data_IF_474353600519
#
_entry.id   IF_474353600519
#
_cell.length_a   1.000
_cell.length_b   1.000
_cell.length_c   1.000
_cell.angle_alpha   90.00
_cell.angle_beta   90.00
_cell.angle_gamma   90.00
#
_symmetry.space_group_name_H-M   'P 1'
#
loop_
_entity.id
_entity.type
_entity.pdbx_description
1 polymer ?
#
# COMPACT_ATOMS: atom_id res chain seq x y z
N UNK A 1 -19.80 4.08 13.06
CA UNK A 1 -19.60 4.71 11.49
C UNK A 1 -18.76 5.25 11.67
N UNK A 2 -17.25 4.99 10.87
CA UNK A 2 -16.32 6.08 10.84
C UNK A 2 -15.72 7.38 10.30
N UNK A 3 -16.12 8.18 10.71
CA UNK A 3 -15.68 9.63 10.29
C UNK A 3 -14.49 10.01 9.15
N UNK A 4 -14.24 9.19 8.56
CA UNK A 4 -12.61 9.72 8.20
C UNK A 4 -12.27 10.95 8.11
N UNK A 5 -13.00 11.74 7.38
CA UNK A 5 -12.82 13.03 6.86
C UNK A 5 -12.80 14.43 8.09
N UNK A 6 -13.27 13.95 9.25
CA UNK A 6 -12.76 13.96 10.85
C UNK A 6 -11.57 14.12 11.52
N UNK A 7 -10.58 13.50 11.22
CA UNK A 7 -9.34 12.55 11.39
C UNK A 7 -8.37 14.41 10.56
N UNK A 8 -8.46 14.97 11.71
CA UNK A 8 -7.08 16.42 11.67
C UNK A 8 -6.42 15.61 11.95
N UNK A 9 -5.01 15.60 11.61
CA UNK A 9 -4.16 15.06 11.74
C UNK A 9 -2.86 15.52 10.93
N UNK A 10 -2.83 16.54 10.77
CA UNK A 10 -1.59 17.40 10.23
C UNK A 10 0.02 16.67 9.80
N UNK A 11 0.76 17.03 9.40
CA UNK A 11 2.52 16.52 9.24
C UNK A 11 2.75 17.83 10.96
N UNK A 12 2.58 18.28 10.95
CA UNK A 12 2.78 19.37 12.60
C UNK A 12 2.04 18.23 13.45
N UNK A 13 1.08 18.07 13.95
CA UNK A 13 0.68 17.09 14.91
C UNK A 13 1.23 15.78 14.67
N UNK A 14 1.81 15.15 13.93
CA UNK A 14 1.75 13.68 13.43
C UNK A 14 3.61 13.55 13.64
N UNK A 15 4.62 14.79 13.05
CA UNK A 15 5.60 14.91 13.72
C UNK A 15 5.98 15.11 15.51
N UNK A 16 4.93 15.60 16.13
CA UNK A 16 4.96 15.97 17.01
C UNK A 16 5.20 15.06 18.23
N UNK A 17 4.07 14.03 17.83
CA UNK A 17 3.74 12.37 18.32
C UNK A 17 4.33 12.02 17.78
N UNK A 18 5.23 11.52 16.87
CA UNK A 18 5.99 10.50 16.22
C UNK A 18 7.48 11.00 17.24
N UNK A 19 7.78 12.45 17.85
CA UNK A 19 9.11 11.92 18.36
C UNK A 19 9.10 11.67 19.57
N UNK A 20 7.61 11.61 19.80
CA UNK A 20 7.04 11.23 21.24
C UNK A 20 6.76 9.85 21.60
N UNK A 21 6.91 8.84 20.05
CA UNK A 21 6.92 7.70 20.21
C UNK A 21 7.75 6.99 21.02
N UNK A 22 9.18 7.30 20.55
CA UNK A 22 10.71 7.08 21.88
C UNK A 22 10.44 6.71 23.12
N UNK A 23 9.38 7.89 23.88
CA UNK A 23 9.83 8.27 25.20
C UNK A 23 8.28 7.83 25.99
N UNK A 24 6.90 7.44 24.82
CA UNK A 24 5.60 7.22 25.34
C UNK A 24 5.73 5.52 25.85
N UNK A 25 5.36 5.05 26.29
CA UNK A 25 5.11 3.40 26.62
C UNK A 25 3.56 3.05 25.64
N UNK A 26 3.81 2.06 24.25
CA UNK A 26 3.25 1.82 23.34
C UNK A 26 1.16 1.74 24.54
N UNK A 27 1.03 1.27 25.58
CA UNK A 27 -0.30 1.49 25.67
C UNK A 27 -0.50 3.35 25.75
N UNK A 28 0.12 3.77 26.52
CA UNK A 28 -0.28 5.61 26.29
C UNK A 28 -1.13 5.97 25.45
N UNK A 29 -0.10 4.85 23.87
CA UNK A 29 -0.88 5.86 22.26
C UNK A 29 -2.36 5.66 22.16
N UNK A 30 -2.55 4.46 22.88
CA UNK A 30 -3.94 3.26 22.54
C UNK A 30 -5.05 3.46 23.25
N UNK A 31 -4.70 4.49 24.66
CA UNK A 31 -5.78 4.79 25.73
C UNK A 31 -7.08 5.71 24.80
N UNK A 32 -6.50 6.68 24.17
CA UNK A 32 -7.12 7.70 23.83
C UNK A 32 -8.11 7.42 22.17
N UNK A 33 -8.01 6.34 21.36
CA UNK A 33 -8.55 5.80 20.40
C UNK A 33 -10.36 5.64 20.88
N UNK A 34 -11.06 6.54 19.58
CA UNK A 34 -12.58 5.71 19.72
C UNK A 34 -12.26 4.15 19.92
N UNK A 35 -13.71 4.39 20.00
CA UNK A 35 -14.33 2.31 20.08
C UNK A 35 -14.06 1.83 18.07
N UNK A 36 -14.42 2.64 17.78
CA UNK A 36 -14.36 2.57 16.15
C UNK A 36 -12.79 2.24 15.71
N UNK A 37 -11.90 2.79 15.99
CA UNK A 37 -10.33 2.97 15.82
C UNK A 37 -9.33 1.58 16.59
N UNK A 38 -10.11 1.55 18.05
CA UNK A 38 -10.12 0.50 18.73
C UNK A 38 -10.31 -0.60 18.28
N UNK A 39 -11.21 -0.89 17.62
CA UNK A 39 -12.00 -2.02 16.57
C UNK A 39 -10.78 -2.44 15.51
N UNK A 40 -10.27 -1.53 14.43
CA UNK A 40 -9.66 -1.40 13.50
C UNK A 40 -8.31 -1.74 14.15
N UNK A 41 -7.91 -1.52 15.24
CA UNK A 41 -6.31 -1.62 15.34
C UNK A 41 -6.69 -3.23 15.94
N UNK A 42 -7.36 -3.74 16.74
CA UNK A 42 -7.96 -5.08 17.19
C UNK A 42 -7.76 -5.68 15.78
N UNK A 43 -8.39 -5.42 15.02
CA UNK A 43 -8.69 -6.52 13.56
C UNK A 43 -7.29 -6.27 13.01
N UNK A 44 -6.46 -5.17 13.13
CA UNK A 44 -5.20 -4.81 12.71
C UNK A 44 -4.05 -5.66 13.16
N UNK A 45 -4.31 -6.18 14.45
CA UNK A 45 -3.27 -6.91 15.58
C UNK A 45 -2.98 -8.56 15.12
N UNK A 46 -4.99 -8.58 15.13
CA UNK A 46 -5.33 -9.96 14.64
C UNK A 46 -4.68 -10.64 13.32
N UNK A 47 -4.75 -9.59 12.14
CA UNK A 47 -4.05 -9.80 11.00
C UNK A 47 -2.63 -10.29 11.09
N UNK A 48 -1.90 -9.25 11.88
CA UNK A 48 -0.63 -9.60 11.99
C UNK A 48 -0.05 -10.72 12.62
N UNK A 49 -0.60 -11.07 13.71
CA UNK A 49 -0.30 -12.20 14.56
C UNK A 49 -0.74 -13.83 13.84
N UNK A 50 -1.85 -13.41 13.28
CA UNK A 50 -2.13 -14.46 12.33
C UNK A 50 -1.01 -14.73 11.14
N UNK A 51 -0.67 -13.65 10.60
CA UNK A 51 0.77 -13.62 9.85
C UNK A 51 1.59 -14.00 10.16
N UNK A 52 2.25 -13.99 11.17
CA UNK A 52 3.59 -14.34 11.78
C UNK A 52 3.35 -15.75 12.39
N UNK A 53 2.72 -16.25 13.23
CA UNK A 53 2.37 -18.05 13.06
C UNK A 53 2.14 -18.50 12.01
N UNK A 54 1.52 -18.39 11.02
CA UNK A 54 1.32 -18.53 9.62
C UNK A 54 2.79 -18.98 8.67
N UNK A 55 3.25 -17.66 8.88
CA UNK A 55 4.63 -17.76 7.99
C UNK A 55 6.23 -17.89 8.97
N UNK A 56 5.74 -18.07 10.17
CA UNK A 56 6.94 -18.19 11.21
C UNK A 56 7.94 -16.65 11.44
N UNK A 57 7.61 -15.70 11.04
CA UNK A 57 7.93 -14.51 10.81
C UNK A 57 8.88 -14.20 12.61
N UNK A 58 8.35 -14.58 13.54
CA UNK A 58 8.95 -14.28 14.52
C UNK A 58 10.51 -14.49 15.04
N UNK A 59 10.90 -15.70 14.20
CA UNK A 59 12.52 -15.68 13.58
C UNK A 59 13.40 -15.02 12.65
N UNK A 60 12.80 -14.05 11.76
CA UNK A 60 12.95 -12.94 10.87
C UNK A 60 13.83 -11.93 11.33
N UNK A 61 14.81 -11.62 11.36
CA UNK A 61 16.04 -10.35 10.94
C UNK A 61 15.29 -9.29 10.82
N UNK A 62 14.70 -9.53 9.64
CA UNK A 62 13.95 -7.87 9.33
C UNK A 62 12.66 -8.84 8.56
N UNK A 63 11.44 -7.69 8.37
CA UNK A 63 10.16 -8.48 7.71
C UNK A 63 10.79 -7.89 6.52
N UNK A 64 10.22 -8.28 5.10
CA UNK A 64 10.56 -8.13 4.17
C UNK A 64 9.13 -8.17 3.59
N UNK A 65 9.24 -8.00 1.70
CA UNK A 65 8.20 -8.39 0.87
C UNK A 65 7.00 -9.71 1.24
N UNK A 66 7.28 -10.46 1.96
CA UNK A 66 6.21 -11.20 1.88
C UNK A 66 5.51 -11.09 3.08
N UNK A 67 6.04 -10.18 4.38
CA UNK A 67 5.20 -9.28 5.22
C UNK A 67 4.44 -8.07 4.80
N UNK A 68 4.97 -7.71 3.80
CA UNK A 68 4.40 -6.46 2.85
C UNK A 68 2.97 -6.82 2.21
N UNK A 69 2.82 -8.02 1.56
CA UNK A 69 2.10 -8.81 1.05
C UNK A 69 0.84 -8.80 1.61
N UNK A 70 1.49 -9.65 2.60
CA UNK A 70 0.23 -10.71 3.16
C UNK A 70 -0.48 -9.77 4.36
N UNK A 71 0.33 -8.61 4.90
CA UNK A 71 -0.36 -7.29 5.68
C UNK A 71 -1.43 -6.55 4.79
N UNK A 72 -0.61 -6.53 3.52
CA UNK A 72 -1.33 -5.22 2.45
C UNK A 72 -2.95 -5.82 2.14
N UNK A 73 -2.66 -7.04 1.85
CA UNK A 73 -4.27 -7.71 1.39
C UNK A 73 -5.31 -7.96 2.81
N UNK A 74 -4.91 -8.06 3.73
CA UNK A 74 -5.57 -7.91 5.05
C UNK A 74 -5.88 -6.66 5.65
N UNK A 75 -4.67 -5.54 5.37
CA UNK A 75 -5.52 -4.06 5.64
C UNK A 75 -6.29 -3.41 4.69
N UNK A 76 -6.18 -3.55 3.22
CA UNK A 76 -7.43 -3.48 2.16
C UNK A 76 -8.57 -4.19 2.57
N UNK A 77 -8.52 -5.30 2.94
CA UNK A 77 -9.70 -6.08 3.31
C UNK A 77 -10.75 -5.16 4.64
N UNK A 78 -9.71 -4.78 5.73
CA UNK A 78 -10.25 -4.50 6.49
C UNK A 78 -10.64 -2.89 6.57
N UNK A 79 -10.33 -2.31 5.85
CA UNK A 79 -10.35 -0.67 5.63
C UNK A 79 -11.61 -0.85 4.20
N UNK A 80 -11.47 -1.71 3.68
CA UNK A 80 -12.28 -1.85 2.60
C UNK A 80 -13.77 -2.27 2.94
N UNK A 81 -13.80 -3.77 3.49
CA UNK A 81 -15.25 -3.90 4.31
C UNK A 81 -15.96 -3.15 5.40
N UNK A 82 -17.13 -2.83 4.76
CA UNK A 82 -17.93 -2.19 5.74
C UNK A 82 -17.59 -0.64 6.50
N UNK A 83 -16.52 -0.09 6.35
CA UNK A 83 -15.70 0.75 6.97
C UNK A 83 -15.62 2.47 6.02
N UNK A 84 -16.35 2.26 4.89
CA UNK A 84 -16.78 3.40 3.74
C UNK A 84 -15.25 3.96 3.23
N UNK A 85 -13.52 3.27 3.75
CA UNK A 85 -12.17 3.68 3.35
C UNK A 85 -12.35 3.92 1.46
N UNK A 86 -12.96 4.65 1.37
CA UNK A 86 -12.98 5.11 -0.26
C UNK A 86 -11.60 5.69 -1.18
N UNK A 87 -11.47 5.74 -2.34
CA UNK A 87 -10.57 6.84 -2.98
C UNK A 87 -10.37 7.98 -2.30
N UNK A 88 -11.19 8.74 -2.01
CA UNK A 88 -11.06 10.34 -1.57
C UNK A 88 -10.00 9.90 0.08
N UNK A 89 -10.79 8.82 1.05
CA UNK A 89 -9.59 8.80 2.18
C UNK A 89 -8.56 8.46 2.09
N UNK A 90 -8.33 7.47 1.27
CA UNK A 90 -7.08 6.67 0.87
C UNK A 90 -6.04 7.34 -0.08
N UNK A 91 -6.42 8.98 -0.14
CA UNK A 91 -5.60 9.88 -1.29
C UNK A 91 -5.06 10.44 -0.18
N UNK A 92 -5.72 11.24 1.32
CA UNK A 92 -5.29 11.88 2.36
C UNK A 92 -4.35 11.26 3.29
N UNK A 93 -3.32 12.38 3.11
CA UNK A 93 -1.93 11.99 4.09
C UNK A 93 -2.41 11.92 5.89
N UNK A 94 -3.40 12.72 6.13
CA UNK A 94 -3.47 13.01 7.49
C UNK A 94 -4.30 11.10 8.34
N UNK A 95 -5.00 10.61 7.46
CA UNK A 95 -5.41 9.60 7.65
C UNK A 95 -4.47 8.93 8.15
N UNK A 96 -3.54 8.90 6.96
CA UNK A 96 -2.41 7.54 6.63
C UNK A 96 -1.45 8.08 7.99
N UNK A 97 -1.05 8.98 8.42
CA UNK A 97 -0.47 9.50 9.64
C UNK A 97 -0.75 9.07 10.63
N UNK A 98 -2.42 8.92 10.99
CA UNK A 98 -2.66 8.78 11.96
C UNK A 98 -3.28 7.20 12.51
N UNK A 99 -3.21 6.79 11.38
CA UNK A 99 -2.97 5.62 11.17
C UNK A 99 -1.86 4.61 11.95
N UNK A 100 -1.02 5.41 11.19
CA UNK A 100 0.61 4.80 11.50
C UNK A 100 1.20 4.87 12.79
N UNK A 101 0.73 6.23 13.29
CA UNK A 101 1.25 6.68 14.64
C UNK A 101 0.29 6.05 15.55
N UNK A 102 -0.73 6.26 15.37
CA UNK A 102 -1.88 6.36 17.21
C UNK A 102 -2.62 5.06 16.49
N UNK A 103 -2.89 4.62 15.48
CA UNK A 103 -3.35 3.15 15.28
C UNK A 103 -2.77 2.03 15.60
N UNK A 104 -1.81 1.97 14.68
CA UNK A 104 -0.78 0.72 14.43
C UNK A 104 0.81 1.22 14.80
N UNK A 105 0.71 2.03 15.56
CA UNK A 105 2.88 1.99 15.60
C UNK A 105 3.47 0.86 15.68
N UNK A 106 2.95 0.02 16.84
CA UNK A 106 3.85 -1.08 16.70
C UNK A 106 3.66 -2.09 15.92
N UNK A 107 3.18 -2.03 14.59
CA UNK A 107 3.04 -2.73 13.29
C UNK A 107 4.23 -1.93 12.33
N UNK A 108 4.02 -0.76 12.81
CA UNK A 108 5.11 0.16 11.65
C UNK A 108 6.24 0.02 12.10
N UNK A 109 6.33 0.04 13.39
CA UNK A 109 7.69 0.02 14.07
C UNK A 109 8.48 -1.64 13.58
N UNK A 110 7.83 -2.87 13.71
CA UNK A 110 8.15 -3.89 13.50
C UNK A 110 8.93 -4.24 12.55
N UNK A 111 8.27 -3.19 10.94
CA UNK A 111 8.51 -3.44 9.88
C UNK A 111 9.75 -2.45 9.60
N UNK A 112 9.99 -1.12 10.24
CA UNK A 112 10.64 -0.09 9.73
C UNK A 112 11.72 0.53 11.00
N UNK A 113 11.40 0.23 12.15
CA UNK A 113 11.80 1.53 12.71
C UNK A 113 11.33 2.12 13.24
N UNK A 114 12.21 3.16 13.65
CA UNK A 114 11.76 4.55 13.55
C UNK A 114 12.36 5.04 12.85
N UNK A 115 11.73 4.84 11.18
CA UNK A 115 12.12 5.40 10.05
C UNK A 115 10.85 6.49 10.13
N UNK A 116 11.21 7.99 10.21
CA UNK A 116 9.98 9.34 9.73
C UNK A 116 9.54 9.15 8.71
N UNK A 117 10.03 8.69 7.73
CA UNK A 117 9.61 8.85 6.52
C UNK A 117 8.71 7.93 5.82
N UNK A 118 8.65 6.67 6.79
CA UNK A 118 7.74 5.74 6.97
C UNK A 118 6.17 5.87 7.02
N UNK A 119 6.68 7.16 8.43
CA UNK A 119 5.30 7.25 8.80
C UNK A 119 4.39 8.52 8.77
N UNK A 120 5.59 9.54 8.41
CA UNK A 120 4.86 10.70 7.85
C UNK A 120 4.56 11.67 6.54
N UNK A 121 6.16 11.09 5.98
CA UNK A 121 6.52 12.17 4.70
C UNK A 121 5.31 11.15 3.25
N UNK A 122 4.10 11.63 3.06
CA UNK A 122 3.14 11.82 2.37
C UNK A 122 3.23 10.40 1.20
N UNK A 123 4.41 10.47 0.27
CA UNK A 123 4.37 9.49 -0.75
C UNK A 123 4.99 8.22 -0.44
N UNK A 124 5.69 8.41 0.72
CA UNK A 124 6.38 7.13 1.37
C UNK A 124 6.37 6.71 2.88
N UNK A 125 4.57 7.12 2.75
CA UNK A 125 4.41 6.42 4.06
C UNK A 125 4.04 4.99 3.99
N UNK A 126 4.35 3.90 4.66
CA UNK A 126 4.12 3.09 4.60
C UNK A 126 3.13 2.33 3.88
N UNK A 127 2.52 2.61 5.38
CA UNK A 127 0.63 1.76 5.02
C UNK A 127 -0.08 2.68 3.75
N UNK A 128 0.20 3.60 3.51
CA UNK A 128 -0.35 4.54 2.57
C UNK A 128 -0.23 3.75 1.41
N UNK A 129 1.43 3.30 1.14
CA UNK A 129 1.58 2.50 -0.06
C UNK A 129 1.20 1.15 -0.59
N UNK A 130 1.28 1.03 0.44
CA UNK A 130 0.81 -1.00 0.66
C UNK A 130 -0.46 -0.67 0.22
N UNK A 131 -1.30 -0.05 1.00
CA UNK A 131 -2.72 0.10 0.82
C UNK A 131 -2.83 0.43 -0.91
N UNK A 132 -2.82 1.43 -1.26
CA UNK A 132 -2.21 1.47 -2.94
C UNK A 132 -2.14 0.50 -4.03
N UNK A 133 -1.12 0.05 -3.64
CA UNK A 133 -0.37 -1.58 -4.12
C UNK A 133 -1.20 -2.46 -4.60
N UNK A 134 -1.99 -2.53 -3.51
CA UNK A 134 -3.75 -3.81 -3.11
C UNK A 134 -4.26 -3.01 -4.30
N UNK A 135 -4.70 -2.06 -3.83
CA UNK A 135 -5.80 -1.00 -4.82
C UNK A 135 -5.85 -1.09 -6.10
N UNK A 136 -4.55 -0.91 -6.85
CA UNK A 136 -4.39 -0.96 -8.11
C UNK A 136 -3.73 -2.11 -8.34
N UNK A 137 -3.79 -3.32 -7.78
CA UNK A 137 -3.34 -4.51 -8.18
C UNK A 137 -4.40 -5.42 -7.87
N UNK A 138 -5.45 -5.20 -7.45
CA UNK A 138 -6.63 -6.09 -6.80
C UNK A 138 -7.48 -6.53 -8.23
N UNK A 139 -7.54 -7.56 -8.29
CA UNK A 139 -7.82 -8.45 -9.21
C UNK A 139 -9.11 -9.54 -8.46
N UNK A 140 -10.02 -8.89 -7.99
CA UNK A 140 -11.46 -9.17 -7.72
C UNK A 140 -11.70 -9.80 -6.60
N UNK A 141 -10.41 -10.93 -6.07
CA UNK A 141 -10.21 -11.24 -4.82
C UNK A 141 -8.89 -11.20 -4.56
N UNK A 142 -8.86 -11.88 -2.57
CA UNK A 142 -7.76 -11.22 -1.99
C UNK A 142 -6.95 -12.75 -2.55
N UNK A 143 -7.36 -13.89 -2.71
CA UNK A 143 -6.64 -14.86 -3.06
C UNK A 143 -5.89 -15.00 -4.51
N UNK A 144 -6.84 -14.41 -5.50
CA UNK A 144 -6.37 -13.86 -7.17
C UNK A 144 -5.26 -12.96 -6.52
N UNK A 145 -5.19 -11.94 -6.05
CA UNK A 145 -4.53 -10.30 -6.19
C UNK A 145 -3.27 -11.12 -5.33
N UNK A 146 -3.35 -12.29 -4.35
CA UNK A 146 -1.68 -12.53 -4.11
C UNK A 146 -1.19 -13.69 -5.08
N UNK A 147 -1.84 -14.19 -6.02
CA UNK A 147 -0.89 -14.74 -6.95
C UNK A 147 -0.43 -14.37 -7.98
N UNK A 148 -1.04 -13.24 -7.91
CA UNK A 148 -0.57 -11.87 -9.15
C UNK A 148 0.49 -11.61 -8.69
N UNK A 149 0.85 -11.36 -7.09
CA UNK A 149 1.74 -10.36 -6.79
C UNK A 149 2.63 -11.16 -5.85
N UNK A 150 2.73 -12.71 -5.40
CA UNK A 150 3.61 -13.22 -4.71
C UNK A 150 4.67 -13.31 -4.92
N UNK A 151 5.52 -13.12 -6.30
CA UNK A 151 6.60 -12.96 -6.99
C UNK A 151 7.07 -11.70 -7.19
N UNK A 152 6.56 -10.13 -7.08
CA UNK A 152 7.32 -9.06 -6.37
C UNK A 152 8.24 -9.04 -5.98
N UNK A 153 8.91 -7.71 -5.23
CA UNK A 153 9.26 -7.15 -4.13
C UNK A 153 9.06 -5.96 -3.62
N UNK A 154 10.08 -5.68 -2.64
CA UNK A 154 9.10 -3.98 -2.16
C UNK A 154 9.74 -3.21 -2.70
N UNK A 155 10.83 -3.17 -4.17
CA UNK A 155 10.91 -2.07 -5.15
C UNK A 155 9.55 -2.07 -5.75
N UNK A 156 9.08 -3.16 -6.56
CA UNK A 156 7.86 -3.31 -6.73
C UNK A 156 6.54 -2.06 -6.56
N UNK A 157 6.64 -2.45 -4.88
CA UNK A 157 5.45 -1.61 -4.58
C UNK A 157 5.86 0.18 -4.21
N UNK A 158 6.77 -0.07 -4.62
CA UNK A 158 7.39 1.78 -4.45
C UNK A 158 7.66 2.09 -6.26
N UNK A 159 7.80 1.45 -7.11
CA UNK A 159 7.90 2.02 -8.69
C UNK A 159 6.40 1.68 -8.80
N UNK A 160 5.43 1.13 -8.50
CA UNK A 160 4.14 1.25 -8.75
C UNK A 160 3.53 2.52 -8.19
N UNK A 161 3.64 3.04 -6.93
CA UNK A 161 3.21 3.73 -6.22
C UNK A 161 3.68 5.50 -5.99
N UNK A 162 5.01 5.81 -6.42
CA UNK A 162 5.45 7.05 -6.47
C UNK A 162 5.26 7.50 -7.86
N UNK A 163 5.43 6.73 -8.71
CA UNK A 163 5.19 7.21 -10.36
C UNK A 163 4.01 7.99 -10.57
N UNK A 164 3.20 8.27 -10.15
CA UNK A 164 1.62 8.89 -11.00
C UNK A 164 1.66 10.29 -10.51
N UNK A 165 1.22 11.32 -10.88
CA UNK A 165 1.35 12.99 -10.76
C UNK A 165 0.03 13.25 -10.72
N UNK A 166 -0.91 13.21 -11.19
CA UNK A 166 -2.24 13.50 -10.95
C UNK A 166 -3.34 12.76 -10.73
N UNK A 167 -2.98 11.12 -10.16
CA UNK A 167 -3.73 10.32 -9.65
C UNK A 167 -3.47 8.85 -10.31
N UNK A 168 -4.32 7.70 -10.45
CA UNK A 168 -4.01 6.60 -10.68
C UNK A 168 -5.04 6.22 -11.66
N UNK A 169 -4.82 5.90 -13.20
CA UNK A 169 -5.71 4.84 -13.85
C UNK A 169 -5.70 3.51 -13.37
N UNK A 170 -6.70 3.25 -12.53
CA UNK A 170 -6.91 2.05 -11.75
C UNK A 170 -6.76 0.86 -12.58
N UNK A 171 -7.67 0.90 -13.47
CA UNK A 171 -8.02 -0.01 -14.79
C UNK A 171 -6.84 -0.45 -15.46
N UNK A 172 -5.93 0.84 -16.16
CA UNK A 172 -4.62 0.28 -16.17
C UNK A 172 -3.58 -0.08 -15.57
N UNK A 173 -3.36 -0.05 -14.00
CA UNK A 173 -2.23 -0.34 -13.36
C UNK A 173 -2.80 -1.85 -13.08
N UNK A 174 -4.08 -2.05 -12.99
CA UNK A 174 -4.79 -3.40 -12.60
C UNK A 174 -3.70 -4.56 -13.67
N UNK A 175 -4.47 -4.10 -14.77
CA UNK A 175 -3.72 -4.97 -16.25
C UNK A 175 -2.34 -4.79 -16.19
N UNK A 176 -1.78 -3.98 -16.23
CA UNK A 176 -0.14 -3.47 -16.09
C UNK A 176 0.37 -4.76 -15.04
N UNK A 177 -0.14 -4.93 -13.71
CA UNK A 177 0.26 -5.67 -12.82
C UNK A 177 -0.08 -7.23 -13.30
N UNK A 178 -1.47 -7.25 -13.44
CA UNK A 178 -1.49 -8.64 -14.36
C UNK A 178 -1.39 -9.36 -15.18
N UNK A 179 -0.62 -8.26 -16.22
CA UNK A 179 0.30 -9.00 -17.35
C UNK A 179 1.62 -8.99 -16.96
N UNK A 180 2.16 -8.10 -16.08
CA UNK A 180 3.60 -8.40 -15.38
C UNK A 180 3.78 -9.87 -14.31
N UNK A 181 2.74 -10.24 -14.01
CA UNK A 181 3.07 -11.36 -12.98
C UNK A 181 2.81 -12.95 -14.25
N UNK A 182 2.66 -12.56 -15.36
CA UNK A 182 2.68 -13.63 -16.45
C UNK A 182 4.12 -13.75 -17.22
N UNK A 183 4.89 -12.83 -16.57
CA UNK A 183 5.71 -12.05 -17.68
C UNK A 183 7.52 -12.63 -16.01
N UNK A 184 8.34 -13.76 -16.03
CA UNK A 184 9.36 -14.26 -15.76
C UNK A 184 10.54 -12.98 -16.16
N UNK A 185 10.74 -11.69 -15.12
CA UNK A 185 11.51 -10.76 -15.44
C UNK A 185 13.16 -11.29 -14.22
N UNK A 186 13.63 -11.76 -14.58
CA UNK A 186 15.07 -12.14 -13.78
C UNK A 186 15.98 -10.59 -13.37
N UNK A 187 15.94 -9.99 -14.06
CA UNK A 187 16.51 -8.96 -14.50
C UNK A 187 16.32 -7.48 -13.55
N UNK A 188 14.41 -7.24 -12.83
CA UNK A 188 13.77 -6.59 -12.12
C UNK A 188 13.71 -5.05 -12.71
N UNK A 189 14.25 -4.68 -14.11
CA UNK A 189 14.44 -4.05 -14.48
C UNK A 189 13.11 -3.28 -15.60
N UNK A 190 12.31 -4.62 -15.81
CA UNK A 190 11.41 -4.71 -16.95
C UNK A 190 10.37 -3.57 -16.49
N UNK A 191 9.96 -4.20 -15.11
CA UNK A 191 8.21 -3.54 -14.89
C UNK A 191 8.54 -1.93 -14.71
N UNK A 192 10.00 -1.20 -14.00
CA UNK A 192 10.77 0.33 -14.37
C UNK A 192 10.49 0.74 -15.50
N UNK A 193 11.00 -0.42 -16.54
CA UNK A 193 11.06 0.51 -17.94
C UNK A 193 9.18 0.11 -18.70
N UNK A 194 8.16 -0.54 -18.34
CA UNK A 194 7.06 -0.59 -18.54
C UNK A 194 6.07 0.72 -18.52
N UNK A 195 6.89 0.60 -16.76
CA UNK A 195 6.09 2.31 -15.90
C UNK A 195 6.71 3.33 -16.68
N UNK A 196 7.90 3.65 -16.61
CA UNK A 196 8.72 4.67 -17.36
C UNK A 196 7.64 5.03 -18.85
N UNK A 197 7.84 3.99 -19.67
CA UNK A 197 7.06 4.33 -21.07
C UNK A 197 5.79 4.43 -21.45
N UNK A 198 4.79 3.72 -19.93
CA UNK A 198 3.67 4.12 -19.91
C UNK A 198 3.46 5.71 -19.40
N UNK A 199 4.09 6.18 -18.43
CA UNK A 199 4.03 7.76 -18.03
C UNK A 199 4.47 8.58 -19.27
N UNK A 200 5.18 7.85 -19.69
CA UNK A 200 5.68 8.68 -21.29
C UNK A 200 4.73 9.23 -22.53
N UNK A 201 3.95 8.05 -22.62
CA UNK A 201 2.80 7.76 -23.51
C UNK A 201 1.75 7.83 -22.99
N UNK A 202 1.10 8.29 -21.82
CA UNK A 202 -0.37 8.32 -21.50
C UNK A 202 -0.51 9.80 -21.46
N UNK A 203 0.40 11.23 -21.85
CA UNK A 203 -0.06 12.45 -22.61
C UNK A 203 -0.45 12.65 -23.94
N UNK A 204 -0.16 11.26 -24.72
CA UNK A 204 -0.16 11.64 -26.44
C UNK A 204 -1.11 10.28 -26.84
N UNK A 205 -2.03 9.70 -25.76
CA UNK A 205 -2.35 7.95 -26.14
C UNK A 205 -3.58 7.81 -24.82
N UNK A 206 -4.59 8.00 -25.51
CA UNK A 206 -5.55 6.90 -24.43
C UNK A 206 -5.89 5.59 -24.40
N UNK A 207 -5.42 4.83 -23.61
CA UNK A 207 -4.93 3.73 -23.56
C UNK A 207 -6.75 2.53 -24.25
N UNK A 208 -7.14 2.94 -23.87
CA UNK A 208 -9.05 3.09 -23.53
C UNK A 208 -9.36 2.95 -25.69
N UNK A 209 -8.66 3.54 -25.78
CA UNK A 209 -9.20 3.68 -27.52
C UNK A 209 -8.13 3.30 -28.55
N UNK A 210 -7.44 2.60 -27.97
CA UNK A 210 -6.60 1.63 -29.15
C UNK A 210 -7.21 0.23 -29.42
N UNK A 211 -7.38 0.15 -30.84
CA UNK A 211 -7.92 -1.39 -30.92
C UNK A 211 -7.12 -2.15 -30.01
N UNK A 212 -8.41 -2.80 -29.13
CA UNK A 212 -7.83 -4.13 -28.15
C UNK A 212 -7.92 -3.64 -26.69
N UNK A 213 -8.39 -1.94 -26.54
CA UNK A 213 -8.46 -1.60 -25.52
C UNK A 213 -7.00 -1.72 -24.55
N UNK A 214 -7.33 -1.39 -23.03
CA UNK A 214 -6.45 -0.89 -22.19
C UNK A 214 -5.43 -2.51 -22.79
N UNK A 215 -5.77 -4.02 -22.33
CA UNK A 215 -4.97 -4.94 -22.59
C UNK A 215 -4.38 -4.57 -23.48
N UNK A 216 -4.68 -4.40 -24.99
CA UNK A 216 -3.53 -4.14 -26.32
C UNK A 216 -2.39 -3.42 -26.05
N UNK A 217 -3.25 -2.19 -25.07
CA UNK A 217 -1.78 -0.98 -24.94
C UNK A 217 -1.01 -1.55 -24.04
N UNK A 218 -1.38 -2.84 -22.77
CA UNK A 218 -0.04 -2.75 -21.99
C UNK A 218 0.84 -4.09 -22.71
N UNK A 219 -0.08 -4.60 -23.28
CA UNK A 219 0.84 -5.55 -24.39
C UNK A 219 1.72 -5.17 -25.15
N UNK A 220 1.28 -3.96 -25.65
CA UNK A 220 2.46 -3.03 -26.51
C UNK A 220 3.04 -2.38 -25.38
N UNK A 221 3.14 -1.92 -24.19
CA UNK A 221 3.90 -1.35 -23.49
C UNK A 221 5.30 -2.62 -23.49
N UNK A 222 4.96 -3.73 -22.57
CA UNK A 222 5.92 -4.66 -22.30
C UNK A 222 6.65 -5.62 -23.22
N UNK A 223 5.94 -5.07 -25.20
CA UNK A 223 6.87 -5.37 -26.22
C UNK A 223 7.71 -4.64 -26.25
N UNK A 224 7.64 -3.36 -25.99
CA UNK A 224 8.26 -2.15 -26.69
C UNK A 224 9.53 -2.18 -25.45
N UNK A 225 9.87 -2.70 -24.16
CA UNK A 225 10.86 -2.79 -24.10
C UNK A 225 11.66 -3.69 -23.42
N UNK A 226 11.24 -4.89 -23.73
CA UNK A 226 11.87 -6.29 -23.62
C UNK A 226 12.98 -6.58 -24.21
#
# INVERSE_FOLDING_TARGET
>A
MIHWEQINYDIAKATVEYNSLNNINPIAITTNLSSEFKHIRNLLIQARDDIFDEYHLDAAEKLGYTFDLLFAIKLYEILGTNNNFCNRVASDDDVWRFLSIRVIPDIVHSRWGMNETRYITSRRIWLKNIWWYIHLSWNGSSKRTYEILKNNTTDTIQQLVERPSVGYYVSLYREIMFQYSTINDPSRFLFRKVLKLNTALLPVTYPELIPGGITEYVRYLFRKVQ
#
